data_IF_184631409256
#
_entry.id   IF_184631409256
#
_cell.length_a   1.000
_cell.length_b   1.000
_cell.length_c   1.000
_cell.angle_alpha   90.00
_cell.angle_beta   90.00
_cell.angle_gamma   90.00
#
_symmetry.space_group_name_H-M   'P 1'
#
loop_
_entity.id
_entity.type
_entity.pdbx_description
1 polymer ?
#
# COMPACT_ATOMS: atom_id res chain seq x y z
N UNK A 1 5.25 -4.55 12.06
CA UNK A 1 4.14 -4.41 10.90
C UNK A 1 2.55 -3.76 11.24
N UNK A 2 1.61 -4.26 10.78
CA UNK A 2 0.54 -3.48 11.22
C UNK A 2 0.13 -3.77 12.81
N UNK A 3 0.04 -5.02 13.12
CA UNK A 3 0.17 -5.38 14.26
C UNK A 3 0.64 -5.58 15.47
N UNK A 4 1.46 -4.51 14.99
CA UNK A 4 2.99 -3.98 16.04
C UNK A 4 2.58 -4.02 17.36
N UNK A 5 2.70 -5.16 18.38
CA UNK A 5 2.51 -5.17 20.07
C UNK A 5 3.56 -4.09 20.63
N UNK A 6 4.97 -3.56 19.99
CA UNK A 6 5.86 -2.48 20.41
C UNK A 6 4.92 -0.59 20.52
N UNK A 7 4.22 -1.13 19.50
CA UNK A 7 3.50 0.43 18.86
C UNK A 7 2.43 0.80 20.61
N UNK A 8 1.96 -0.37 20.66
CA UNK A 8 1.55 0.17 22.54
C UNK A 8 2.45 0.11 23.38
N UNK A 9 3.65 -0.53 23.57
CA UNK A 9 4.47 -0.07 24.24
C UNK A 9 4.93 1.09 24.71
N UNK A 10 5.36 1.86 23.23
CA UNK A 10 5.91 2.88 22.96
C UNK A 10 4.90 4.27 23.55
N UNK A 11 3.50 3.81 22.83
CA UNK A 11 2.79 5.36 23.30
C UNK A 11 1.88 4.86 24.86
N UNK A 12 2.16 3.61 25.28
CA UNK A 12 1.71 3.76 26.77
C UNK A 12 0.53 3.41 26.59
N UNK A 13 -0.29 3.28 25.27
CA UNK A 13 -1.64 2.76 25.69
C UNK A 13 -2.32 1.92 24.25
N UNK A 14 -3.17 1.62 24.50
CA UNK A 14 -3.98 0.84 23.18
C UNK A 14 -3.80 1.24 21.87
N UNK A 15 -3.39 0.76 21.07
CA UNK A 15 -3.89 0.97 19.42
C UNK A 15 -4.39 0.18 18.34
N UNK A 16 -5.69 0.86 18.14
CA UNK A 16 -6.76 -0.19 17.70
C UNK A 16 -6.48 0.27 16.11
N UNK A 17 -6.83 -0.12 15.44
CA UNK A 17 -6.57 0.32 13.81
C UNK A 17 -8.32 0.93 13.93
N UNK A 18 -8.42 1.40 12.62
CA UNK A 18 -9.39 2.35 11.94
C UNK A 18 -9.75 1.27 11.17
N UNK A 19 -10.99 0.81 10.37
CA UNK A 19 -11.65 0.78 9.80
C UNK A 19 -11.76 1.66 8.13
N UNK A 20 -11.23 1.40 7.27
CA UNK A 20 -11.44 2.64 6.20
C UNK A 20 -12.64 2.81 5.33
N UNK A 21 -13.62 1.11 5.47
CA UNK A 21 -14.97 1.47 4.84
C UNK A 21 -14.45 0.07 3.42
N UNK A 22 -13.65 0.01 2.91
CA UNK A 22 -13.03 -0.84 2.19
C UNK A 22 -12.70 -2.46 2.15
N UNK A 23 -12.93 -3.04 1.49
CA UNK A 23 -11.43 -4.19 1.50
C UNK A 23 -11.26 -4.58 0.19
N UNK A 24 -9.80 -5.10 0.27
CA UNK A 24 -9.11 -5.72 -1.31
C UNK A 24 -9.39 -7.10 -1.45
N UNK A 25 -9.96 -7.84 -3.08
CA UNK A 25 -9.79 -9.02 -3.36
C UNK A 25 -8.16 -9.09 -3.85
N UNK A 26 -7.81 -10.24 -4.04
CA UNK A 26 -6.16 -10.11 -4.18
C UNK A 26 -6.50 -11.63 -5.24
N UNK A 27 -6.01 -11.42 -6.61
CA UNK A 27 -5.67 -12.60 -7.55
C UNK A 27 -4.67 -12.88 -8.37
N UNK A 28 -4.02 -13.87 -8.41
CA UNK A 28 -2.46 -14.03 -9.31
C UNK A 28 -3.08 -14.66 -10.46
N UNK A 29 -2.12 -14.72 -11.46
CA UNK A 29 -2.41 -15.03 -12.37
C UNK A 29 -1.08 -15.67 -13.12
N UNK A 30 -0.71 -16.76 -14.10
CA UNK A 30 0.37 -16.97 -14.82
C UNK A 30 0.49 -16.48 -16.19
N UNK A 31 1.13 -15.91 -16.77
CA UNK A 31 0.81 -15.59 -18.27
C UNK A 31 0.76 -16.73 -19.16
N UNK A 32 0.80 -17.84 -19.05
CA UNK A 32 -0.06 -19.07 -20.04
C UNK A 32 -1.30 -18.94 -19.61
N UNK A 33 -2.21 -18.84 -18.02
CA UNK A 33 -3.34 -18.75 -18.52
C UNK A 33 -4.06 -17.20 -18.80
N UNK A 34 -3.74 -16.31 -18.49
CA UNK A 34 -3.86 -14.98 -19.06
C UNK A 34 -4.24 -15.15 -21.09
N UNK A 35 -2.76 -15.68 -21.44
CA UNK A 35 -3.12 -16.20 -22.62
C UNK A 35 -4.12 -16.58 -23.56
N UNK A 36 -4.24 -17.71 -22.83
CA UNK A 36 -5.32 -18.76 -23.11
C UNK A 36 -6.78 -17.82 -22.73
N UNK A 37 -7.15 -17.15 -22.88
CA UNK A 37 -8.34 -16.08 -22.81
C UNK A 37 -8.62 -15.69 -24.11
N UNK A 38 -7.49 -15.63 -25.11
CA UNK A 38 -7.80 -15.02 -26.50
C UNK A 38 -8.99 -13.76 -26.44
N UNK A 39 -8.67 -12.69 -25.88
CA UNK A 39 -9.36 -11.66 -26.45
C UNK A 39 -8.31 -10.41 -26.73
N UNK A 40 -8.78 -9.53 -27.33
CA UNK A 40 -8.54 -8.33 -27.74
C UNK A 40 -7.64 -7.22 -26.59
N UNK A 41 -6.59 -6.83 -26.56
CA UNK A 41 -6.14 -6.23 -25.68
C UNK A 41 -5.00 -6.78 -24.47
N UNK A 42 -5.19 -8.27 -24.57
CA UNK A 42 -4.48 -9.39 -24.05
C UNK A 42 -2.71 -9.05 -24.30
N UNK A 43 -2.23 -8.71 -25.85
CA UNK A 43 -0.79 -8.16 -25.22
C UNK A 43 -0.40 -6.81 -24.95
N UNK A 44 -1.50 -5.36 -24.87
CA UNK A 44 -1.24 -4.61 -24.14
C UNK A 44 -0.94 -4.82 -22.79
N UNK A 45 -2.12 -5.66 -22.30
CA UNK A 45 -2.02 -5.77 -20.79
C UNK A 45 -0.94 -6.51 -20.37
N UNK A 46 0.03 -7.17 -21.32
CA UNK A 46 0.94 -8.07 -20.86
C UNK A 46 2.23 -7.80 -21.23
N UNK A 47 2.22 -6.32 -21.43
CA UNK A 47 3.15 -5.22 -22.22
C UNK A 47 4.36 -5.27 -20.87
N UNK A 48 5.80 -5.19 -21.14
CA UNK A 48 6.41 -4.28 -20.06
C UNK A 48 6.22 -3.50 -19.43
N UNK A 49 6.44 -3.26 -18.56
CA UNK A 49 6.27 -1.73 -17.58
C UNK A 49 4.72 -1.23 -17.49
N UNK A 50 4.14 -2.28 -17.85
CA UNK A 50 2.57 -1.70 -18.03
C UNK A 50 2.00 -1.91 -16.09
N UNK A 51 1.10 -0.96 -16.35
CA UNK A 51 0.09 -0.94 -15.21
C UNK A 51 -1.29 -0.21 -15.65
N UNK A 52 -2.58 -1.27 -15.17
CA UNK A 52 -3.53 -1.06 -15.52
C UNK A 52 -4.45 -0.77 -14.59
N UNK A 53 -5.20 0.93 -14.43
CA UNK A 53 -5.98 1.07 -13.35
C UNK A 53 -7.26 1.27 -13.78
N UNK A 54 -8.45 0.73 -13.41
CA UNK A 54 -9.47 0.95 -13.79
C UNK A 54 -10.71 1.34 -12.48
N UNK A 55 -10.77 2.61 -12.88
CA UNK A 55 -11.81 3.42 -11.38
C UNK A 55 -13.11 3.42 -11.61
N UNK A 56 -14.10 3.03 -10.74
CA UNK A 56 -15.42 2.89 -10.93
C UNK A 56 -16.09 3.61 -9.99
N UNK A 57 -17.46 4.17 -9.85
CA UNK A 57 -17.87 4.75 -8.34
C UNK A 57 -17.75 3.58 -7.30
N UNK A 58 -16.98 4.26 -6.19
CA UNK A 58 -17.02 3.21 -4.73
C UNK A 58 -16.06 2.13 -5.00
N UNK A 59 -15.03 1.52 -6.30
CA UNK A 59 -14.69 0.26 -6.27
C UNK A 59 -13.45 0.54 -7.50
N UNK A 60 -11.89 -0.16 -7.46
CA UNK A 60 -11.03 0.40 -8.54
C UNK A 60 -10.50 -1.35 -8.77
N UNK A 61 -9.76 -1.39 -10.03
CA UNK A 61 -9.25 -2.40 -10.13
C UNK A 61 -7.58 -2.00 -9.96
N UNK A 62 -6.20 -2.51 -9.90
CA UNK A 62 -5.31 -2.19 -10.15
C UNK A 62 -4.71 -3.84 -10.90
N UNK A 63 -4.04 -3.87 -11.92
CA UNK A 63 -3.44 -5.03 -12.71
C UNK A 63 -1.75 -4.37 -12.77
N UNK A 64 -1.39 -5.45 -12.99
CA UNK A 64 0.19 -5.15 -12.68
C UNK A 64 1.35 -6.41 -12.97
N UNK A 65 2.17 -6.29 -13.88
CA UNK A 65 2.76 -7.75 -13.80
C UNK A 65 3.79 -8.02 -12.63
N UNK A 66 3.84 -9.26 -12.48
CA UNK A 66 5.04 -9.58 -10.85
C UNK A 66 6.33 -10.53 -11.63
N UNK A 67 7.18 -10.20 -11.45
CA UNK A 67 8.65 -12.00 -11.96
C UNK A 67 8.70 -11.60 -13.33
N UNK A 68 8.96 -11.01 -13.93
CA UNK A 68 9.30 -10.18 -15.01
C UNK A 68 8.80 -10.69 -16.42
N UNK A 69 6.90 -10.85 -15.66
CA UNK A 69 5.82 -11.01 -16.83
C UNK A 69 5.56 -12.30 -16.67
N UNK A 70 6.32 -13.49 -15.76
CA UNK A 70 5.65 -14.63 -15.99
C UNK A 70 4.41 -15.05 -15.07
N UNK A 71 4.38 -14.21 -14.28
CA UNK A 71 3.05 -13.96 -13.19
C UNK A 71 2.25 -12.34 -13.50
N UNK A 72 1.23 -12.10 -12.26
CA UNK A 72 0.78 -11.45 -12.83
C UNK A 72 -0.49 -11.32 -11.61
N UNK A 73 -0.51 -9.84 -11.27
CA UNK A 73 -0.87 -9.31 -10.10
C UNK A 73 -2.45 -8.53 -10.36
N UNK A 74 -3.74 -8.73 -9.47
CA UNK A 74 -4.96 -8.14 -9.84
C UNK A 74 -5.28 -8.11 -8.49
N UNK A 75 -5.88 -6.59 -7.89
CA UNK A 75 -5.93 -6.12 -6.52
C UNK A 75 -7.69 -5.22 -7.26
N UNK A 76 -9.04 -6.18 -6.70
CA UNK A 76 -9.65 -4.98 -6.68
C UNK A 76 -10.30 -4.80 -5.31
N UNK A 77 -10.66 -3.17 -5.40
CA UNK A 77 -10.84 -2.76 -3.69
C UNK A 77 -12.26 -2.17 -4.18
N UNK A 78 -13.27 -2.36 -3.53
CA UNK A 78 -14.76 -2.14 -2.61
C UNK A 78 -15.11 -1.99 -1.52
N UNK A 79 -16.25 -1.48 -1.46
CA UNK A 79 -16.92 -1.54 -0.03
C UNK A 79 -17.15 -2.79 0.39
N UNK A 80 -16.38 -2.61 2.17
CA UNK A 80 -16.15 -3.61 2.96
C UNK A 80 -18.15 -4.24 3.28
N UNK A 81 -17.89 -5.84 3.29
CA UNK A 81 -18.82 -6.55 3.79
C UNK A 81 -18.25 -7.82 4.94
N UNK A 82 -17.09 -7.90 4.96
CA UNK A 82 -16.76 -8.51 5.99
C UNK A 82 -17.40 -8.33 7.07
N UNK A 83 -17.79 -9.33 8.04
CA UNK A 83 -18.13 -8.85 9.55
C UNK A 83 -16.87 -8.38 10.13
N UNK A 84 -17.16 -7.77 11.46
CA UNK A 84 -16.53 -6.47 12.06
C UNK A 84 -14.76 -7.70 12.68
N UNK A 85 -15.21 -8.80 12.58
CA UNK A 85 -14.36 -9.51 13.84
C UNK A 85 -13.58 -9.84 12.75
N UNK A 86 -14.04 -10.16 11.28
CA UNK A 86 -13.21 -10.96 10.16
C UNK A 86 -11.84 -10.13 9.52
N UNK A 87 -11.05 -10.11 9.31
CA UNK A 87 -10.05 -9.17 8.75
C UNK A 87 -9.45 -9.79 7.41
N UNK A 88 -9.67 -10.90 7.66
CA UNK A 88 -8.92 -12.00 6.12
C UNK A 88 -9.84 -12.89 6.25
N UNK A 89 -10.40 -13.03 5.29
CA UNK A 89 -11.31 -14.61 4.11
C UNK A 89 -11.31 -14.82 2.87
N UNK A 90 -11.44 -16.42 2.78
CA UNK A 90 -11.86 -15.85 1.40
C UNK A 90 -13.13 -15.55 0.66
N UNK A 91 -13.19 -15.43 -0.43
CA UNK A 91 -13.86 -14.55 -1.11
C UNK A 91 -14.80 -15.30 -2.11
N UNK A 92 -16.23 -14.84 -1.49
CA UNK A 92 -17.34 -16.02 -2.86
C UNK A 92 -16.70 -15.21 -4.42
N UNK A 93 -16.37 -15.95 -5.25
CA UNK A 93 -16.12 -15.59 -6.69
C UNK A 93 -17.31 -15.58 -7.48
N UNK A 94 -18.50 -15.84 -6.53
CA UNK A 94 -20.32 -15.49 -7.75
C UNK A 94 -20.08 -13.79 -7.34
N UNK A 95 -20.16 -13.57 -6.48
CA UNK A 95 -19.68 -11.85 -5.96
C UNK A 95 -19.35 -11.22 -6.21
N UNK A 96 -17.62 -11.76 -6.28
CA UNK A 96 -16.86 -11.01 -7.26
C UNK A 96 -16.80 -10.81 -8.86
N UNK A 97 -17.13 -12.11 -9.70
CA UNK A 97 -17.92 -11.76 -11.28
C UNK A 97 -19.49 -10.77 -11.25
N UNK A 98 -20.00 -11.08 -9.81
CA UNK A 98 -21.66 -9.86 -9.98
C UNK A 98 -20.55 -9.00 -9.93
N UNK A 99 -19.85 -8.47 -8.91
CA UNK A 99 -19.50 -6.98 -8.97
C UNK A 99 -18.63 -6.67 -9.86
N UNK A 100 -17.58 -7.16 -11.28
CA UNK A 100 -17.45 -6.99 -12.43
C UNK A 100 -18.68 -6.94 -13.48
N UNK A 101 -19.73 -6.60 -13.21
CA UNK A 101 -20.69 -6.05 -13.85
C UNK A 101 -20.63 -4.52 -14.36
N UNK A 102 -20.55 -4.05 -15.48
CA UNK A 102 -20.83 -2.50 -15.98
C UNK A 102 -18.95 -2.56 -15.97
N UNK A 103 -18.04 -3.23 -15.74
CA UNK A 103 -16.56 -2.90 -16.04
C UNK A 103 -16.51 -2.97 -17.29
N UNK A 104 -14.83 -2.92 -17.55
CA UNK A 104 -14.50 -3.04 -18.69
C UNK A 104 -14.31 -4.38 -19.30
N UNK A 105 -14.28 -4.98 -20.43
CA UNK A 105 -14.62 -6.37 -21.14
C UNK A 105 -13.57 -6.77 -21.05
N UNK A 106 -12.15 -6.40 -20.80
CA UNK A 106 -10.93 -7.34 -21.05
C UNK A 106 -10.68 -7.65 -19.34
N UNK A 107 -10.89 -6.51 -18.36
CA UNK A 107 -10.84 -6.79 -16.90
C UNK A 107 -11.82 -7.95 -16.65
N UNK A 108 -13.06 -7.85 -16.86
CA UNK A 108 -14.48 -8.36 -16.59
C UNK A 108 -13.54 -10.02 -17.17
N UNK A 109 -13.05 -10.38 -18.50
CA UNK A 109 -12.83 -12.04 -18.96
C UNK A 109 -11.87 -12.33 -17.81
N UNK A 110 -11.18 -11.93 -16.97
CA UNK A 110 -9.74 -12.45 -16.36
C UNK A 110 -10.38 -12.84 -15.09
N UNK A 111 -11.47 -11.51 -14.69
CA UNK A 111 -12.21 -12.36 -13.27
C UNK A 111 -12.63 -13.52 -13.15
N UNK A 112 -13.37 -13.69 -14.16
CA UNK A 112 -13.91 -14.88 -14.82
C UNK A 112 -13.07 -15.88 -14.78
N UNK A 113 -11.87 -15.82 -14.93
CA UNK A 113 -10.91 -16.88 -14.81
C UNK A 113 -10.44 -17.49 -13.68
N UNK A 114 -10.29 -16.17 -12.11
CA UNK A 114 -10.27 -15.99 -10.77
C UNK A 114 -11.29 -17.88 -10.26
N UNK A 115 -9.84 -18.56 -9.85
CA UNK A 115 -10.22 -19.95 -9.21
C UNK A 115 -10.87 -19.31 -7.64
N UNK A 116 -10.17 -18.86 -7.33
CA UNK A 116 -10.21 -18.77 -5.67
C UNK A 116 -9.28 -17.31 -5.33
N UNK A 117 -10.18 -16.52 -4.52
CA UNK A 117 -9.78 -14.71 -3.82
C UNK A 117 -9.74 -14.74 -2.38
N UNK A 118 -8.71 -14.12 -2.18
CA UNK A 118 -8.66 -13.72 -0.90
C UNK A 118 -9.06 -12.37 -0.53
N UNK A 119 -10.24 -11.72 0.47
CA UNK A 119 -10.75 -10.65 0.71
C UNK A 119 -10.16 -10.02 2.46
N UNK A 120 -9.47 -8.91 1.90
CA UNK A 120 -8.70 -8.21 3.77
C UNK A 120 -9.53 -7.07 3.30
N UNK A 121 -10.04 -7.17 4.83
CA UNK A 121 -10.81 -6.02 5.26
C UNK A 121 -9.22 -4.87 5.10
N UNK A 122 -9.50 -3.78 4.93
CA UNK A 122 -8.37 -2.17 4.85
C UNK A 122 -8.40 -1.82 6.30
N UNK A 123 -8.02 -1.69 6.88
CA UNK A 123 -7.35 -0.82 7.79
C UNK A 123 -6.15 -0.02 7.90
N UNK A 124 -6.36 1.23 8.55
CA UNK A 124 -5.40 2.20 8.29
C UNK A 124 -5.35 2.52 10.51
N UNK A 125 -4.18 3.60 10.77
CA UNK A 125 -3.71 4.19 12.02
C UNK A 125 -4.16 5.43 11.33
N UNK A 126 -4.74 6.71 13.03
CA UNK A 126 -4.09 7.63 13.26
C UNK A 126 -2.69 7.63 13.00
N UNK A 127 -2.14 8.71 12.98
CA UNK A 127 -0.85 9.35 12.68
C UNK A 127 -0.46 8.99 14.63
N UNK A 128 0.82 8.29 14.56
CA UNK A 128 1.38 8.20 15.49
C UNK A 128 1.90 9.59 16.08
N UNK A 129 1.71 9.92 17.68
CA UNK A 129 2.33 11.01 18.72
C UNK A 129 3.58 10.96 18.53
N UNK A 130 3.92 9.35 18.65
CA UNK A 130 5.85 9.45 18.54
C UNK A 130 5.79 8.40 17.87
N UNK A 131 6.92 7.86 17.32
CA UNK A 131 7.26 6.34 17.09
C UNK A 131 8.80 5.88 17.64
N UNK A 132 9.15 6.64 19.05
CA UNK A 132 10.08 6.53 19.30
C UNK A 132 9.84 6.59 20.97
N UNK A 133 10.54 5.53 21.65
CA UNK A 133 10.60 5.88 23.53
C UNK A 133 12.21 5.57 23.64
N UNK A 134 12.92 6.14 24.20
CA UNK A 134 14.42 5.59 24.93
C UNK A 134 15.33 4.92 24.00
N UNK A 135 15.01 3.45 24.28
CA UNK A 135 16.09 2.80 22.97
C UNK A 135 15.17 1.67 21.77
N UNK A 136 13.81 2.24 21.68
CA UNK A 136 12.72 1.79 21.01
C UNK A 136 12.55 2.73 20.05
N UNK A 137 12.64 2.32 18.97
CA UNK A 137 11.59 3.40 17.31
C UNK A 137 10.80 1.97 16.73
N UNK A 138 9.76 2.41 16.15
CA UNK A 138 9.04 2.00 15.05
C UNK A 138 9.46 2.11 13.70
N UNK A 139 9.38 1.12 12.71
CA UNK A 139 9.32 1.41 11.18
C UNK A 139 8.79 0.99 10.84
N UNK A 140 8.35 1.17 9.01
CA UNK A 140 7.59 0.34 8.46
C UNK A 140 5.85 0.83 8.87
N UNK A 141 5.46 -0.47 8.72
CA UNK A 141 4.03 -1.03 8.66
C UNK A 141 3.72 -0.54 10.43
N UNK A 142 5.13 -0.56 11.28
CA UNK A 142 4.56 -0.59 12.60
C UNK A 142 4.75 0.75 12.97
N UNK A 143 4.97 2.06 12.72
CA UNK A 143 5.20 3.41 12.37
C UNK A 143 4.08 4.10 11.50
N UNK A 144 3.50 3.70 10.27
CA UNK A 144 3.12 4.35 9.45
C UNK A 144 2.33 3.23 8.29
N UNK A 145 1.37 2.62 8.91
CA UNK A 145 1.05 1.81 8.04
C UNK A 145 -0.26 2.45 6.68
N UNK A 146 0.37 2.13 5.81
CA UNK A 146 -0.37 3.42 4.14
C UNK A 146 -1.75 2.04 3.61
N UNK A 147 -2.53 2.81 3.20
CA UNK A 147 -3.30 2.07 2.48
C UNK A 147 -2.33 1.51 1.07
N UNK A 148 -3.10 0.68 0.23
CA UNK A 148 -2.49 0.36 -1.02
C UNK A 148 -2.74 1.39 -1.88
N UNK A 149 -3.31 2.07 -2.25
CA UNK A 149 -3.48 3.37 -2.93
C UNK A 149 -2.77 4.14 -3.45
N UNK A 150 -1.20 4.02 -3.16
CA UNK A 150 0.06 4.76 -3.71
C UNK A 150 0.74 3.81 -3.87
N UNK A 151 0.46 1.95 -3.14
CA UNK A 151 1.81 1.35 -3.52
C UNK A 151 3.50 1.99 -2.65
N UNK A 152 3.25 2.95 -1.99
CA UNK A 152 4.50 3.75 -1.08
C UNK A 152 4.70 2.63 -0.08
N UNK A 153 4.08 1.87 0.51
CA UNK A 153 4.59 1.16 2.02
C UNK A 153 5.76 0.83 2.18
N UNK A 154 5.73 -0.10 1.08
CA UNK A 154 7.08 -0.60 1.38
C UNK A 154 8.39 0.22 1.44
N UNK A 155 8.19 1.17 -0.12
CA UNK A 155 9.48 1.99 -0.10
C UNK A 155 9.66 2.90 1.17
N UNK A 156 8.34 3.74 1.63
CA UNK A 156 9.00 4.13 3.13
C UNK A 156 9.38 3.20 4.17
N UNK A 157 9.32 2.21 4.47
CA UNK A 157 9.88 1.11 5.40
C UNK A 157 11.54 1.07 4.91
N UNK A 158 11.72 0.63 3.41
CA UNK A 158 13.29 0.67 2.91
C UNK A 158 13.60 1.71 3.38
N UNK A 159 13.40 3.32 2.55
CA UNK A 159 13.95 4.62 3.70
C UNK A 159 14.09 4.55 4.88
N UNK A 160 13.42 4.11 6.11
CA UNK A 160 13.42 3.97 7.49
C UNK A 160 14.67 3.09 7.59
N UNK A 161 14.85 2.20 7.06
CA UNK A 161 16.22 1.21 7.30
C UNK A 161 17.06 1.58 6.85
N UNK A 162 17.16 2.21 5.47
CA UNK A 162 18.71 3.21 5.19
C UNK A 162 18.57 4.47 6.38
N UNK A 163 17.88 5.39 6.43
CA UNK A 163 18.11 6.72 7.41
C UNK A 163 18.64 5.49 8.89
N UNK A 164 17.88 4.70 9.54
CA UNK A 164 18.80 4.43 10.68
C UNK A 164 19.63 3.66 10.73
N UNK A 165 20.19 3.06 9.38
CA UNK A 165 21.57 1.93 9.61
C UNK A 165 22.39 3.01 9.10
N UNK A 166 22.04 4.15 8.39
CA UNK A 166 23.49 5.16 8.19
C UNK A 166 23.05 6.32 9.55
N UNK A 167 22.24 6.34 10.23
CA UNK A 167 23.06 6.95 11.76
C UNK A 167 23.56 5.78 12.73
N UNK A 168 22.89 5.03 12.55
CA UNK A 168 23.90 4.19 13.90
C UNK A 168 24.96 3.46 13.23
N UNK A 169 24.79 3.49 11.91
CA UNK A 169 26.84 3.03 11.27
C UNK A 169 27.89 4.61 11.88
N UNK A 170 27.15 6.07 11.55
CA UNK A 170 28.20 6.35 12.06
C UNK A 170 27.80 6.98 13.48
N UNK A 171 27.11 6.55 14.45
CA UNK A 171 27.26 6.19 15.80
C UNK A 171 28.91 5.08 15.88
N UNK A 172 28.20 4.24 15.27
CA UNK A 172 29.51 3.49 15.57
C UNK A 172 30.48 3.45 15.31
N UNK A 173 30.87 4.32 14.22
CA UNK A 173 32.37 4.82 13.82
C UNK A 173 32.59 6.11 14.73
N UNK A 174 31.93 6.92 15.35
CA UNK A 174 31.95 8.00 16.48
C UNK A 174 32.49 7.70 17.55
N UNK A 175 32.40 6.11 18.04
CA UNK A 175 32.59 4.52 19.00
C UNK A 175 33.55 4.31 19.00
N UNK A 176 34.32 3.71 17.76
CA UNK A 176 35.26 2.83 17.73
C UNK A 176 36.49 4.13 17.73
N UNK A 177 36.56 5.58 17.76
CA UNK A 177 37.56 6.15 17.19
C UNK A 177 37.79 6.87 18.88
N UNK A 178 36.89 6.67 19.94
CA UNK A 178 36.86 7.53 20.97
C UNK A 178 37.44 6.16 21.98
N UNK A 179 38.02 6.46 22.91
CA UNK A 179 38.61 5.98 24.29
C UNK A 179 37.70 5.42 25.56
N UNK A 180 36.43 6.09 25.34
CA UNK A 180 35.08 5.74 25.92
C UNK A 180 33.55 5.86 25.26
N UNK A 181 34.02 4.25 25.43
CA UNK A 181 32.43 3.76 24.24
C UNK A 181 31.08 3.61 25.39
N UNK A 182 31.48 3.94 26.50
CA UNK A 182 30.26 3.70 27.60
C UNK A 182 29.09 5.01 27.79
N UNK A 183 29.99 6.27 27.07
CA UNK A 183 29.19 7.21 27.20
C UNK A 183 28.62 7.84 25.55
N UNK A 184 28.93 6.75 25.13
CA UNK A 184 28.59 6.46 23.76
C UNK A 184 27.15 6.10 23.74
N UNK A 185 26.54 5.15 24.41
CA UNK A 185 25.50 3.87 24.50
C UNK A 185 24.51 5.28 24.97
N UNK A 186 24.19 6.29 25.75
CA UNK A 186 23.61 7.34 25.95
C UNK A 186 23.38 8.62 24.53
N UNK A 187 23.96 8.30 23.61
CA UNK A 187 23.19 9.04 22.47
C UNK A 187 22.28 7.81 21.77
N UNK A 188 22.19 6.62 21.55
CA UNK A 188 20.94 6.32 21.11
C UNK A 188 19.14 6.69 21.37
N UNK A 189 18.93 7.33 22.68
CA UNK A 189 18.06 7.61 22.21
C UNK A 189 17.57 9.07 21.07
N UNK A 190 19.28 9.63 21.64
CA UNK A 190 19.14 11.24 20.71
C UNK A 190 19.32 10.39 19.36
N UNK A 191 19.79 9.36 18.63
CA UNK A 191 19.96 8.73 17.49
C UNK A 191 18.63 8.62 16.83
N UNK A 192 17.84 8.12 17.66
CA UNK A 192 16.14 7.12 17.56
C UNK A 192 14.85 9.09 17.07
N UNK A 193 15.54 9.66 18.44
CA UNK A 193 14.54 10.70 18.26
C UNK A 193 14.95 11.78 16.44
N UNK A 194 16.09 11.44 16.17
CA UNK A 194 16.66 12.01 14.99
C UNK A 194 16.15 11.01 13.98
N UNK A 195 16.22 9.95 13.98
CA UNK A 195 15.48 9.17 12.85
C UNK A 195 14.30 9.61 12.63
N UNK A 196 13.55 10.03 13.91
CA UNK A 196 11.93 9.69 13.77
C UNK A 196 11.35 11.04 12.88
N UNK A 197 12.22 12.23 13.45
CA UNK A 197 12.39 13.64 12.81
C UNK A 197 12.50 13.29 11.15
N UNK A 198 13.64 12.58 11.16
CA UNK A 198 13.79 12.80 9.55
C UNK A 198 12.56 12.00 8.60
N UNK A 199 12.12 10.97 9.44
CA UNK A 199 10.92 10.23 8.76
C UNK A 199 9.65 10.55 8.87
N UNK A 200 9.21 11.25 9.60
CA UNK A 200 7.43 11.45 10.41
C UNK A 200 7.04 12.27 8.90
N UNK A 201 7.63 13.21 9.06
CA UNK A 201 6.73 14.27 8.01
C UNK A 201 6.52 13.76 6.42
N UNK A 202 7.90 13.32 6.08
CA UNK A 202 7.31 12.53 4.87
C UNK A 202 6.48 11.11 4.99
N UNK A 203 6.69 10.24 5.95
CA UNK A 203 5.93 9.34 6.23
C UNK A 203 4.21 9.54 6.37
N UNK A 204 4.12 10.59 6.73
CA UNK A 204 3.12 11.08 7.48
C UNK A 204 2.33 11.69 6.16
N UNK A 205 2.93 12.03 5.14
CA UNK A 205 2.26 13.05 3.60
C UNK A 205 2.12 11.94 3.24
N UNK A 206 2.71 10.61 2.34
CA UNK A 206 2.84 9.91 1.76
C UNK A 206 1.40 8.57 2.46
N UNK A 207 0.96 8.70 3.98
CA UNK A 207 0.11 8.14 4.47
C UNK A 207 -1.66 8.85 4.08
N UNK A 208 -1.52 10.10 4.35
CA UNK A 208 -2.58 10.69 4.18
C UNK A 208 -2.59 10.90 2.33
N UNK A 209 -1.79 10.88 1.98
CA UNK A 209 -1.80 10.95 0.09
C UNK A 209 -2.54 10.11 -0.07
N UNK A 210 -2.49 8.22 0.31
CA UNK A 210 -2.66 7.52 0.05
C UNK A 210 -4.17 7.26 0.91
N UNK A 211 -4.86 8.11 2.16
CA UNK A 211 -5.80 7.65 2.14
C UNK A 211 -6.80 8.98 1.28
N UNK A 212 -5.98 10.35 0.96
CA UNK A 212 -7.00 11.03 0.14
C UNK A 212 -7.01 10.16 -1.90
N UNK A 213 -6.69 9.74 -2.19
CA UNK A 213 -6.32 8.38 -3.29
C UNK A 213 -7.57 7.42 -3.28
N UNK A 214 -7.72 6.95 -2.24
CA UNK A 214 -9.15 6.37 -1.89
C UNK A 214 -10.52 7.30 -2.62
N UNK A 215 -10.30 8.36 -2.53
CA UNK A 215 -11.44 9.82 -3.07
C UNK A 215 -11.53 9.42 -4.54
N UNK A 216 -10.31 9.83 -4.85
CA UNK A 216 -9.71 10.23 -6.46
C UNK A 216 -10.38 8.40 -6.61
N UNK A 217 -9.50 7.50 -6.72
CA UNK A 217 -9.96 6.39 -7.16
C UNK A 217 -11.86 5.55 -7.21
N UNK A 218 -12.19 6.28 -6.05
CA UNK A 218 -13.90 5.67 -6.01
C UNK A 218 -14.74 7.14 -6.08
N UNK A 219 -14.51 7.85 -6.81
CA UNK A 219 -15.39 9.16 -7.18
C UNK A 219 -16.67 8.71 -7.53
N UNK A 220 -18.01 9.00 -7.19
CA UNK A 220 -19.25 8.89 -7.79
C UNK A 220 -19.53 9.37 -9.18
N UNK A 221 -20.27 9.22 -10.32
CA UNK A 221 -20.22 9.72 -11.15
C UNK A 221 -20.60 11.31 -11.36
N UNK A 222 -20.07 12.04 -11.91
CA UNK A 222 -20.19 13.31 -11.77
C UNK A 222 -19.58 14.61 -12.06
N UNK A 223 -19.53 15.96 -11.65
CA UNK A 223 -18.89 17.00 -12.09
C UNK A 223 -17.18 16.68 -11.97
N UNK A 224 -16.73 16.17 -10.48
CA UNK A 224 -15.99 16.08 -10.11
C UNK A 224 -15.09 15.22 -10.88
N UNK A 225 -15.85 13.71 -10.82
CA UNK A 225 -15.11 12.31 -12.14
C UNK A 225 -15.21 12.87 -13.39
N UNK A 226 -16.04 13.51 -13.87
CA UNK A 226 -15.39 14.25 -14.97
C UNK A 226 -14.13 15.01 -15.21
N UNK A 227 -13.81 16.04 -14.39
CA UNK A 227 -12.51 16.46 -13.78
C UNK A 227 -11.31 15.59 -13.89
N UNK A 228 -11.76 14.78 -12.78
CA UNK A 228 -10.49 13.79 -12.94
C UNK A 228 -9.82 13.18 -13.60
N UNK A 229 -10.88 12.57 -14.74
CA UNK A 229 -11.10 11.65 -15.84
C UNK A 229 -10.07 12.76 -16.75
N UNK A 230 -10.44 13.70 -16.98
CA UNK A 230 -10.17 14.84 -17.92
C UNK A 230 -8.57 15.02 -17.81
N UNK A 231 -8.38 15.16 -16.44
CA UNK A 231 -6.90 15.34 -15.30
C UNK A 231 -5.91 13.75 -15.98
N UNK A 232 -6.31 13.32 -16.24
CA UNK A 232 -5.34 11.89 -16.40
C UNK A 232 -4.99 11.98 -18.19
N UNK A 233 -6.03 11.92 -18.63
CA UNK A 233 -6.19 11.76 -20.15
C UNK A 233 -4.81 12.78 -20.46
N UNK A 234 -5.49 14.04 -20.08
CA UNK A 234 -4.33 15.24 -20.71
C UNK A 234 -2.72 15.03 -19.83
N UNK A 235 -2.87 13.97 -18.73
CA UNK A 235 -1.59 13.95 -18.13
C UNK A 235 -0.94 12.98 -18.72
N UNK A 236 -1.45 11.39 -19.55
CA UNK A 236 -1.11 10.61 -20.34
C UNK A 236 -0.44 11.18 -21.87
N UNK A 237 -1.66 12.22 -21.84
CA UNK A 237 -0.95 12.62 -23.30
C UNK A 237 0.01 13.40 -23.45
N UNK A 238 0.24 14.07 -22.42
CA UNK A 238 1.93 14.29 -22.18
C UNK A 238 2.80 13.20 -21.75
N UNK A 239 3.53 12.99 -23.02
CA UNK A 239 4.74 11.90 -23.01
C UNK A 239 5.64 12.38 -21.76
N UNK A 240 6.05 11.67 -20.83
CA UNK A 240 7.33 11.91 -19.69
C UNK A 240 8.24 11.86 -21.13
N UNK A 241 8.78 13.50 -21.57
CA UNK A 241 9.85 13.61 -22.10
C UNK A 241 11.43 13.23 -21.33
#
# INVERSE_FOLDING_TARGET
GLWSMIRETILGRASTPVETGDLAYRATFTREQLESIKTPGMEELLSPNTQHLWMDPGKHAMFYLLRGGTESNLVLLRPDNLLNEIKVAEGDIGETRKSSNGWDPLLTRFIFCIKSVLKWKLLHYEELSTCTKLYETLLGDACHPSLPYQAQGAAMAVEDGVILGLLLGRLKVALESKAEPFIGLDLIPQILQLYESLRKTPTTLNVKGAIQNQHVYHMPDGKEQIQRDEFYVNAMDKEII
#
